data_IF_468395452726
#
_entry.id   IF_468395452726
#
_cell.length_a   1.000
_cell.length_b   1.000
_cell.length_c   1.000
_cell.angle_alpha   90.00
_cell.angle_beta   90.00
_cell.angle_gamma   90.00
#
_symmetry.space_group_name_H-M   'P 1'
#
loop_
_entity.id
_entity.type
_entity.pdbx_description
1 polymer ?
#
# COMPACT_ATOMS: atom_id res chain seq x y z
N UNK A 1 4.52 5.43 10.34
CA UNK A 1 4.74 5.43 8.73
C UNK A 1 6.03 4.75 8.80
N UNK A 2 6.27 3.87 8.04
CA UNK A 2 7.78 3.41 7.56
C UNK A 2 8.22 3.76 6.19
N UNK A 3 9.09 4.13 6.04
CA UNK A 3 9.72 4.72 4.31
C UNK A 3 10.35 3.41 3.84
N UNK A 4 10.52 2.95 2.37
CA UNK A 4 11.06 1.86 1.73
C UNK A 4 11.27 2.62 0.36
N UNK A 5 11.97 1.89 -0.64
CA UNK A 5 11.99 2.11 -2.08
C UNK A 5 11.36 1.02 -3.21
N UNK A 6 9.87 1.44 -3.36
CA UNK A 6 8.96 1.18 -4.49
C UNK A 6 8.99 1.37 -6.16
N UNK A 7 9.65 0.69 -7.41
CA UNK A 7 9.44 0.83 -7.96
C UNK A 7 10.74 2.09 -8.15
N UNK A 8 11.63 2.06 -7.40
CA UNK A 8 12.59 3.38 -7.44
C UNK A 8 12.34 4.77 -6.69
N UNK A 9 11.02 4.80 -6.55
CA UNK A 9 10.46 5.74 -5.77
C UNK A 9 10.67 5.47 -4.01
N UNK A 10 10.88 6.62 -3.01
CA UNK A 10 10.58 6.42 -1.82
C UNK A 10 9.15 6.68 -1.39
N UNK A 11 8.22 6.03 -0.75
CA UNK A 11 7.03 5.82 -0.40
C UNK A 11 6.82 5.46 0.66
N UNK A 12 6.34 6.00 1.32
CA UNK A 12 5.89 6.32 3.20
C UNK A 12 4.58 4.98 2.95
N UNK A 13 4.88 4.18 4.06
CA UNK A 13 3.58 3.20 4.12
C UNK A 13 3.48 2.97 5.49
N UNK A 14 1.87 2.93 5.77
CA UNK A 14 1.17 2.77 6.82
C UNK A 14 0.20 1.90 7.15
N UNK A 15 -0.14 1.12 8.67
CA UNK A 15 -1.05 -0.07 7.97
C UNK A 15 -2.35 0.95 8.60
N UNK A 16 -2.16 2.41 8.96
CA UNK A 16 -3.68 2.92 9.00
C UNK A 16 -4.32 3.98 7.87
N UNK A 17 -5.30 4.07 8.09
CA UNK A 17 -6.17 4.58 6.66
C UNK A 17 -5.80 5.84 6.97
N UNK A 18 -5.51 6.68 5.85
CA UNK A 18 -5.52 8.61 5.77
C UNK A 18 -6.65 8.66 5.36
N UNK A 19 -7.64 9.14 6.75
CA UNK A 19 -8.59 10.25 6.04
C UNK A 19 -8.22 11.31 4.55
N UNK A 20 -9.41 11.21 3.84
CA UNK A 20 -9.23 12.82 3.02
C UNK A 20 -8.57 13.91 3.59
N UNK A 21 -9.52 14.25 5.32
CA UNK A 21 -9.42 15.45 5.67
C UNK A 21 -7.59 15.72 5.67
N UNK A 22 -6.62 14.41 5.91
CA UNK A 22 -5.59 14.28 6.54
C UNK A 22 -4.62 14.26 5.60
N UNK A 23 -5.05 14.64 4.47
CA UNK A 23 -4.39 13.86 2.96
C UNK A 23 -3.24 15.66 2.56
N UNK A 24 -2.39 15.35 2.38
CA UNK A 24 -2.10 16.71 2.00
C UNK A 24 -2.16 16.80 0.52
N UNK A 25 -2.35 18.06 0.13
CA UNK A 25 -2.38 18.31 -1.66
C UNK A 25 -1.16 18.04 -2.17
N UNK A 26 0.18 18.04 -2.36
CA UNK A 26 1.13 17.61 -2.69
C UNK A 26 1.47 16.07 -2.41
N UNK A 27 0.62 15.33 -1.70
CA UNK A 27 0.97 13.91 -2.28
C UNK A 27 -0.31 13.20 -2.21
N UNK A 28 -0.06 11.43 -2.79
CA UNK A 28 -0.74 10.82 -3.25
C UNK A 28 -0.96 9.62 -2.32
N UNK A 29 -2.12 9.33 -2.24
CA UNK A 29 -2.30 8.38 -1.78
C UNK A 29 -2.95 7.21 -2.20
N UNK A 30 -2.49 5.88 -1.92
CA UNK A 30 -3.24 4.13 -1.77
C UNK A 30 -3.29 3.44 -0.87
N UNK A 31 -4.01 2.76 -1.27
CA UNK A 31 -4.67 1.72 0.01
C UNK A 31 -4.14 0.37 -0.77
N UNK A 32 -3.87 -0.14 -0.06
CA UNK A 32 -3.20 -1.72 -0.15
C UNK A 32 -4.43 -2.40 0.37
N UNK A 33 -4.66 -3.33 -0.39
CA UNK A 33 -5.44 -5.28 -0.69
C UNK A 33 -4.77 -5.95 0.11
N UNK A 34 -5.42 -6.57 1.18
CA UNK A 34 -4.82 -7.95 1.87
C UNK A 34 -5.22 -9.09 1.20
N UNK A 35 -4.53 -9.96 0.80
CA UNK A 35 -4.51 -11.20 -0.10
C UNK A 35 -5.46 -12.17 1.12
N UNK A 36 -6.50 -12.56 0.72
CA UNK A 36 -7.39 -13.15 0.84
C UNK A 36 -7.51 -14.67 1.50
N UNK A 37 -6.11 -15.45 1.20
CA UNK A 37 -5.75 -16.28 2.18
C UNK A 37 -4.28 -16.04 2.50
N UNK A 38 -4.46 -14.76 2.80
CA UNK A 38 -3.13 -14.82 3.58
C UNK A 38 -3.29 -13.11 3.86
N UNK A 39 -4.11 -12.68 5.10
CA UNK A 39 -4.38 -11.30 5.39
C UNK A 39 -3.27 -10.26 6.02
N UNK A 40 -2.34 -11.16 6.32
CA UNK A 40 -1.16 -10.20 6.84
C UNK A 40 0.13 -9.84 5.69
N UNK A 41 -0.52 -10.30 4.78
CA UNK A 41 0.51 -9.83 3.34
C UNK A 41 -0.88 -9.14 2.51
N UNK A 42 0.05 -8.50 1.74
CA UNK A 42 -0.48 -6.76 0.76
C UNK A 42 -0.41 -7.35 -0.25
N UNK A 43 -1.39 -7.23 -1.27
CA UNK A 43 -1.69 -7.90 -2.45
C UNK A 43 -1.93 -7.13 -3.47
N UNK A 44 -2.60 -6.05 -3.60
CA UNK A 44 -2.68 -4.89 -4.62
C UNK A 44 -2.28 -3.35 -4.12
N UNK A 45 -2.70 -2.94 -4.76
CA UNK A 45 -2.52 -1.24 -4.81
C UNK A 45 -3.08 -1.08 -5.24
N UNK A 46 -4.21 -0.35 -4.79
CA UNK A 46 -5.42 0.73 -5.79
C UNK A 46 -6.10 2.09 -4.91
N UNK A 47 -6.92 3.04 -5.55
CA UNK A 47 -7.39 4.22 -5.07
C UNK A 47 -7.84 4.66 -3.86
N UNK A 48 -9.23 3.70 -3.90
CA UNK A 48 -9.24 3.21 -3.03
C UNK A 48 -10.00 1.15 -2.94
N UNK A 49 -9.71 1.14 -0.85
CA UNK A 49 -10.41 -0.70 -0.97
C UNK A 49 -11.17 -0.76 0.06
N UNK A 50 -12.22 -1.50 0.02
CA UNK A 50 -13.18 -1.56 0.91
C UNK A 50 -12.66 -2.00 1.93
N UNK A 51 -13.31 -1.54 3.30
CA UNK A 51 -12.79 -1.37 4.57
C UNK A 51 -12.51 -2.74 5.05
N UNK A 52 -13.20 -3.85 5.04
CA UNK A 52 -12.67 -5.12 5.06
C UNK A 52 -11.69 -5.78 4.15
N UNK A 53 -11.15 -5.23 3.65
CA UNK A 53 -9.85 -5.72 2.41
C UNK A 53 -8.80 -4.66 2.72
N UNK A 54 -8.89 -3.51 3.44
CA UNK A 54 -7.98 -3.01 3.82
C UNK A 54 -6.66 -3.34 4.60
N UNK A 55 -5.46 -2.91 3.89
CA UNK A 55 -4.14 -3.25 4.90
C UNK A 55 -3.63 -2.31 5.20
N UNK A 56 -3.26 -1.23 4.76
CA UNK A 56 -3.04 0.37 4.97
C UNK A 56 -2.71 0.90 4.02
N UNK A 57 -1.95 2.10 3.88
CA UNK A 57 -2.13 3.59 3.22
C UNK A 57 -0.63 3.70 2.87
N UNK A 58 -0.27 3.20 0.99
CA UNK A 58 1.07 4.08 1.01
C UNK A 58 1.05 5.23 -0.04
N UNK A 59 2.25 6.76 0.38
CA UNK A 59 1.75 7.16 0.73
C UNK A 59 3.17 8.08 -0.26
N UNK A 60 3.03 8.65 -1.76
CA UNK A 60 3.86 8.78 -2.56
C UNK A 60 4.45 10.18 -2.99
N UNK A 61 5.03 10.98 -3.38
CA UNK A 61 5.56 12.25 -3.87
C UNK A 61 4.64 12.35 -5.38
N UNK A 62 5.39 11.67 -6.03
CA UNK A 62 5.01 11.56 -7.23
C UNK A 62 3.86 10.59 -7.82
N UNK A 63 2.49 10.55 -8.82
CA UNK A 63 1.73 9.54 -8.89
C UNK A 63 2.49 8.34 -9.59
N UNK A 64 1.86 7.27 -9.19
CA UNK A 64 2.39 5.88 -9.53
C UNK A 64 1.67 5.96 -11.00
N UNK A 65 1.80 5.47 -12.17
CA UNK A 65 1.01 4.84 -13.49
C UNK A 65 0.62 3.72 -13.34
N UNK A 66 -0.58 3.96 -13.02
CA UNK A 66 -1.41 2.18 -12.76
C UNK A 66 -1.60 2.42 -14.06
N UNK A 67 -1.46 1.11 -15.37
CA UNK A 67 -1.77 1.12 -16.61
C UNK A 67 -3.27 0.29 -16.50
N UNK A 68 -4.06 1.19 -17.36
CA UNK A 68 -5.59 0.51 -17.87
C UNK A 68 -6.22 -0.59 -17.05
N UNK A 69 -6.02 -0.27 -15.63
CA UNK A 69 -7.12 -1.59 -15.03
C UNK A 69 -6.10 -1.74 -14.43
N UNK A 70 -5.18 -2.34 -14.25
CA UNK A 70 -4.09 -2.99 -13.44
C UNK A 70 -3.71 -2.13 -12.21
N UNK A 71 -4.32 -2.82 -11.25
CA UNK A 71 -3.71 -2.14 -10.11
C UNK A 71 -2.23 -3.13 -9.60
N UNK A 72 -1.74 -2.33 -9.06
CA UNK A 72 -0.14 -3.07 -9.22
C UNK A 72 -0.73 -4.48 -7.99
N UNK A 73 -0.46 -5.77 -8.79
CA UNK A 73 -0.03 -6.88 -7.63
C UNK A 73 1.31 -6.83 -7.10
N UNK A 74 1.20 -6.49 -5.78
CA UNK A 74 2.54 -6.87 -5.26
C UNK A 74 3.38 -8.15 -5.72
N UNK A 75 4.00 -8.23 -5.98
CA UNK A 75 4.97 -9.75 -5.71
C UNK A 75 5.05 -10.31 -4.38
N UNK A 76 4.59 -11.55 -4.20
CA UNK A 76 4.40 -12.22 -2.95
C UNK A 76 5.72 -11.75 -2.10
N UNK A 77 7.02 -11.95 -3.24
CA UNK A 77 8.35 -11.27 -2.35
C UNK A 77 7.95 -10.23 -1.48
N UNK A 78 7.68 -9.21 -2.10
CA UNK A 78 7.33 -7.86 -1.74
C UNK A 78 6.11 -7.19 -0.86
N UNK A 79 5.53 -8.28 -0.84
CA UNK A 79 4.43 -8.33 0.04
C UNK A 79 4.65 -8.92 1.34
N UNK A 80 5.36 -10.16 1.68
CA UNK A 80 5.82 -10.66 1.97
C UNK A 80 7.16 -9.61 3.02
N UNK A 81 7.56 -9.20 2.25
CA UNK A 81 8.69 -7.88 2.54
C UNK A 81 8.03 -6.65 3.82
N UNK A 82 6.55 -6.69 3.29
CA UNK A 82 6.31 -4.95 4.03
C UNK A 82 5.75 -6.05 4.94
N UNK A 83 4.60 -7.00 4.98
CA UNK A 83 4.27 -7.80 6.20
C UNK A 83 5.49 -7.73 7.46
N UNK A 84 6.43 -8.62 6.80
CA UNK A 84 7.62 -8.84 7.85
C UNK A 84 7.81 -7.19 8.60
N UNK A 85 8.25 -6.12 7.35
CA UNK A 85 8.74 -5.01 7.83
C UNK A 85 7.77 -4.01 8.82
N UNK A 86 6.52 -4.42 8.79
CA UNK A 86 5.39 -4.38 9.88
C UNK A 86 4.72 -5.12 11.17
N UNK A 87 6.15 -6.18 11.02
CA UNK A 87 6.03 -7.02 12.17
C UNK A 87 4.49 -7.84 12.16
N UNK A 88 4.44 -8.06 11.11
CA UNK A 88 2.85 -9.14 10.90
C UNK A 88 3.37 -10.08 10.72
N UNK A 89 3.85 -11.05 10.32
CA UNK A 89 4.60 -12.09 10.39
C UNK A 89 5.66 -12.17 11.45
N UNK A 90 5.57 -13.46 12.44
CA UNK A 90 6.21 -14.36 13.43
C UNK A 90 7.29 -14.86 13.30
#
# INVERSE_FOLDING_TARGET
MKYLKFKGQKVGITTDRIEASDREADKYYYEMRRDEEQPHVPYMIEDSVDEDAFWGTMVTEEPFEFNQGDYHSLTEELGLKLAEKFGLLQ
#
